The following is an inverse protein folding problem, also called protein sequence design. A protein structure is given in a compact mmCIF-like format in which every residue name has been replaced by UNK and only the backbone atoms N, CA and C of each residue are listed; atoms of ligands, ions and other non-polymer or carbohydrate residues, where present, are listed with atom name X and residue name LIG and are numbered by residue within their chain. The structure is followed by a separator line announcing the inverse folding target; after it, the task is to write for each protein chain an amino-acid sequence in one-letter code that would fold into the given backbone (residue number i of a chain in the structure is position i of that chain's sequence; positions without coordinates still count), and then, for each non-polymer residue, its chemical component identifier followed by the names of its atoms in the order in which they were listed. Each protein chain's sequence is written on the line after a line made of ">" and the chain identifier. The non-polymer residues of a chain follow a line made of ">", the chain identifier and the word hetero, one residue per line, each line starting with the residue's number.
data_IF_919436258365
#
_entry.id   IF_919436258365
#
_cell.length_a   1.000
_cell.length_b   1.000
_cell.length_c   1.000
_cell.angle_alpha   90.00
_cell.angle_beta   90.00
_cell.angle_gamma   90.00
#
_symmetry.space_group_name_H-M   'P 1'
#
loop_
_entity.id
_entity.type
_entity.pdbx_description
1 polymer ?
#
# COMPACT_ATOMS: atom_id res chain seq x y z
N UNK A 1 -1.70 27.49 -2.93
CA UNK A 1 -1.91 26.65 -4.66
C UNK A 1 -2.51 25.22 -4.11
N UNK A 2 -3.72 24.67 -4.95
CA UNK A 2 -3.97 23.33 -4.89
C UNK A 2 -2.86 22.24 -4.99
N UNK A 3 -2.30 20.80 -4.51
CA UNK A 3 -1.66 19.90 -4.58
C UNK A 3 -1.35 19.15 -6.02
N UNK A 4 -0.13 19.04 -6.48
CA UNK A 4 -0.55 18.13 -8.31
C UNK A 4 0.45 17.09 -7.49
N UNK A 5 -0.60 16.17 -8.15
CA UNK A 5 -0.44 14.46 -8.05
C UNK A 5 -0.72 14.23 -9.46
N UNK A 6 0.10 14.75 -10.30
CA UNK A 6 -0.24 13.89 -12.22
C UNK A 6 0.80 12.99 -12.72
N UNK A 7 1.16 12.16 -11.84
CA UNK A 7 1.93 10.80 -11.77
C UNK A 7 1.40 9.58 -10.94
N UNK A 8 1.18 8.52 -11.99
CA UNK A 8 0.93 7.34 -11.13
C UNK A 8 1.91 6.75 -10.81
N UNK A 9 2.09 5.73 -9.47
CA UNK A 9 3.31 4.75 -9.37
C UNK A 9 3.02 3.59 -9.82
N UNK A 10 4.40 3.07 -10.97
CA UNK A 10 4.00 2.20 -11.44
C UNK A 10 5.91 1.49 -11.51
N UNK A 11 6.31 0.36 -11.10
CA UNK A 11 7.86 0.02 -11.24
C UNK A 11 8.03 0.54 -10.54
N UNK A 12 8.29 1.07 -9.10
CA UNK A 12 9.10 1.87 -8.67
C UNK A 12 9.44 3.43 -9.05
N UNK A 13 8.49 3.94 -10.21
CA UNK A 13 8.69 5.20 -11.24
C UNK A 13 7.78 6.00 -10.94
N UNK A 14 7.58 7.17 -10.66
CA UNK A 14 6.27 8.01 -10.91
C UNK A 14 6.35 8.39 -12.51
N UNK A 15 5.00 8.21 -12.96
CA UNK A 15 4.65 7.60 -14.92
C UNK A 15 3.17 8.70 -15.21
N UNK A 16 3.59 9.75 -15.85
CA UNK A 16 2.69 10.68 -16.16
C UNK A 16 1.13 9.59 -16.49
N UNK A 17 -0.25 9.98 -16.37
CA UNK A 17 -1.14 8.86 -16.47
C UNK A 17 -1.71 9.84 -17.79
N UNK A 18 -1.59 11.10 -18.14
CA UNK A 18 -2.11 11.36 -19.76
C UNK A 18 -3.27 12.34 -19.30
N UNK A 19 -4.20 12.03 -18.00
CA UNK A 19 -5.36 12.43 -17.52
C UNK A 19 -4.78 13.29 -16.25
N UNK A 20 -5.94 14.34 -15.76
CA UNK A 20 -6.25 14.37 -14.35
C UNK A 20 -7.25 14.90 -14.10
N UNK A 21 -7.77 14.75 -12.48
CA UNK A 21 -9.36 15.08 -12.03
C UNK A 21 -8.90 16.07 -10.70
N UNK A 22 -9.82 17.01 -10.72
CA UNK A 22 -10.13 17.59 -9.28
C UNK A 22 -10.64 16.82 -8.26
N UNK A 23 -9.41 16.38 -7.30
CA UNK A 23 -10.24 16.24 -5.85
C UNK A 23 -10.74 17.41 -4.82
N UNK A 24 -11.17 17.25 -4.49
CA UNK A 24 -12.56 18.28 -3.85
C UNK A 24 -12.46 18.38 -2.52
N UNK A 25 -12.16 19.33 -1.74
CA UNK A 25 -12.11 19.48 -0.07
C UNK A 25 -13.98 19.28 0.29
N UNK A 26 -14.45 18.43 0.64
CA UNK A 26 -15.96 18.02 1.16
C UNK A 26 -16.50 19.29 1.45
N UNK A 27 -15.57 20.13 2.70
CA UNK A 27 -15.68 21.13 3.62
C UNK A 27 -16.51 22.35 3.04
N UNK A 28 -16.23 22.72 1.46
CA UNK A 28 -16.29 23.85 1.18
C UNK A 28 -16.51 23.47 -0.42
N UNK A 29 -16.32 22.29 -0.88
CA UNK A 29 -16.50 21.83 -2.30
C UNK A 29 -14.42 22.50 -3.48
N UNK A 30 -13.82 23.85 -2.41
CA UNK A 30 -12.44 23.95 -3.36
C UNK A 30 -11.77 22.46 -3.89
N UNK A 31 -10.61 23.36 -4.56
CA UNK A 31 -10.18 22.01 -5.50
C UNK A 31 -8.92 21.51 -3.94
N UNK A 32 -8.93 20.37 -3.36
CA UNK A 32 -7.43 20.38 -2.43
C UNK A 32 -6.56 19.61 -3.50
N UNK A 33 -6.64 19.12 -4.56
CA UNK A 33 -5.83 18.27 -5.01
C UNK A 33 -5.97 18.13 -6.67
N UNK A 34 -4.90 18.12 -7.63
CA UNK A 34 -4.83 17.41 -8.78
C UNK A 34 -4.76 16.20 -8.88
N UNK A 35 -4.80 15.40 -9.12
CA UNK A 35 -4.78 13.74 -9.01
C UNK A 35 -4.90 13.10 -10.80
N UNK A 36 -3.74 12.79 -10.76
CA UNK A 36 -3.39 11.84 -11.95
C UNK A 36 -5.03 10.58 -12.38
N UNK A 37 -5.04 10.91 -13.92
CA UNK A 37 -6.60 9.65 -14.09
C UNK A 37 -5.70 8.89 -14.42
N UNK A 38 -5.63 7.44 -14.21
CA UNK A 38 -5.59 5.99 -14.84
C UNK A 38 -6.48 5.43 -15.20
N UNK A 39 -5.93 4.63 -16.24
CA UNK A 39 -6.74 3.79 -17.03
C UNK A 39 -6.27 2.48 -17.45
N UNK A 40 -7.24 1.43 -18.18
CA UNK A 40 -7.30 -0.07 -17.81
C UNK A 40 -5.55 -0.56 -18.29
N UNK A 41 -5.19 0.20 -19.78
CA UNK A 41 -3.68 0.25 -19.76
C UNK A 41 -2.73 0.28 -18.63
N UNK A 42 -3.17 1.35 -17.58
CA UNK A 42 -2.03 1.63 -16.77
C UNK A 42 -2.07 0.65 -15.63
N UNK A 43 -3.06 0.13 -15.70
CA UNK A 43 -3.69 -0.86 -14.57
C UNK A 43 -2.71 -2.03 -14.89
N UNK A 44 -3.22 -3.01 -16.01
CA UNK A 44 -1.82 -3.94 -16.81
C UNK A 44 -0.47 -3.48 -16.72
N UNK A 45 0.14 -2.42 -16.92
CA UNK A 45 1.38 -1.91 -16.68
C UNK A 45 1.64 -2.29 -15.51
N UNK A 46 0.99 -1.85 -14.43
CA UNK A 46 1.24 -1.84 -12.77
C UNK A 46 1.25 -3.29 -12.64
N UNK A 47 0.33 -4.42 -13.19
CA UNK A 47 0.25 -5.81 -12.57
C UNK A 47 1.34 -6.08 -13.49
N UNK A 48 2.25 -6.05 -14.30
CA UNK A 48 3.01 -6.64 -15.51
C UNK A 48 4.70 -6.23 -14.26
N UNK A 49 4.79 -5.03 -13.97
CA UNK A 49 5.68 -4.38 -13.27
C UNK A 49 5.10 -5.49 -11.82
N UNK A 50 4.46 -5.83 -10.93
CA UNK A 50 4.46 -6.21 -10.09
C UNK A 50 4.58 -8.02 -10.41
N UNK A 51 4.25 -8.45 -11.24
CA UNK A 51 4.57 -9.32 -11.92
C UNK A 51 6.40 -9.99 -11.50
N UNK A 52 6.72 -8.77 -12.53
CA UNK A 52 8.18 -8.82 -12.96
C UNK A 52 9.03 -8.53 -11.45
N UNK A 53 8.61 -8.27 -10.32
CA UNK A 53 9.23 -7.97 -8.92
C UNK A 53 9.03 -9.01 -8.29
N UNK A 54 7.86 -9.83 -8.10
CA UNK A 54 7.45 -10.54 -7.18
C UNK A 54 8.39 -12.04 -7.02
N UNK A 55 9.13 -12.60 -7.97
CA UNK A 55 10.41 -13.03 -7.69
C UNK A 55 11.51 -13.37 -6.93
N UNK A 56 11.95 -11.51 -6.72
CA UNK A 56 12.49 -11.08 -5.84
C UNK A 56 12.11 -11.12 -4.53
N UNK A 57 10.90 -10.33 -4.62
CA UNK A 57 10.29 -10.00 -3.49
C UNK A 57 9.90 -11.57 -2.67
N UNK A 58 9.36 -12.12 -3.06
CA UNK A 58 8.97 -13.49 -2.40
C UNK A 58 10.40 -14.22 -1.91
N UNK A 59 11.40 -14.45 -2.98
CA UNK A 59 12.61 -14.92 -2.19
C UNK A 59 13.19 -14.30 -1.16
N UNK A 60 13.07 -12.79 -1.08
CA UNK A 60 13.63 -12.16 0.52
C UNK A 60 13.38 -13.30 1.79
N UNK A 61 13.75 -13.46 2.62
CA UNK A 61 13.90 -13.95 3.80
C UNK A 61 12.74 -13.19 4.91
N UNK A 62 12.32 -13.81 5.71
CA UNK A 62 10.90 -13.22 6.68
C UNK A 62 11.66 -12.18 6.82
N UNK A 63 13.37 -11.97 7.72
CA UNK A 63 13.63 -10.77 8.55
C UNK A 63 13.42 -9.82 7.34
N UNK A 64 14.34 -10.40 6.17
CA UNK A 64 14.38 -9.10 5.25
C UNK A 64 12.89 -8.36 4.57
N UNK A 65 11.69 -9.06 4.85
CA UNK A 65 10.42 -8.22 4.67
C UNK A 65 9.92 -7.17 5.60
N UNK A 66 10.18 -8.15 7.13
CA UNK A 66 9.93 -7.47 8.44
C UNK A 66 10.86 -6.32 8.42
N UNK A 67 12.06 -6.07 7.78
CA UNK A 67 12.47 -5.07 8.28
C UNK A 67 12.07 -3.70 7.14
N UNK A 68 11.40 -4.23 6.11
CA UNK A 68 10.94 -3.32 4.55
C UNK A 68 9.45 -2.47 6.26
N UNK A 69 8.73 -3.56 6.48
CA UNK A 69 7.41 -3.29 7.00
C UNK A 69 7.85 -1.88 8.04
N UNK A 70 8.73 -2.40 8.94
CA UNK A 70 9.38 -1.86 10.06
C UNK A 70 9.30 -0.33 9.66
N UNK A 71 10.56 -0.02 8.41
CA UNK A 71 10.82 1.10 7.94
C UNK A 71 9.47 1.96 7.16
N UNK A 72 8.45 1.28 6.67
CA UNK A 72 6.95 1.51 6.44
C UNK A 72 6.76 2.39 7.34
N UNK A 73 6.33 1.56 8.39
CA UNK A 73 5.74 2.24 9.86
C UNK A 73 6.42 3.58 10.33
N UNK A 74 7.91 3.15 10.50
CA UNK A 74 8.60 4.57 11.12
C UNK A 74 8.53 5.96 9.97
N UNK A 75 8.14 5.82 8.60
CA UNK A 75 8.23 6.99 7.45
C UNK A 75 6.79 7.17 7.44
N UNK A 76 5.69 6.64 8.27
CA UNK A 76 4.48 7.01 8.44
C UNK A 76 4.20 7.41 9.77
N UNK A 77 5.20 7.40 11.16
CA UNK A 77 5.38 8.05 11.86
C UNK A 77 6.17 9.14 11.71
N UNK A 78 7.09 9.55 11.14
CA UNK A 78 7.81 10.36 10.21
C UNK A 78 6.60 11.52 9.87
N UNK A 79 5.70 11.22 9.21
CA UNK A 79 4.73 12.40 8.26
C UNK A 79 3.34 12.07 9.24
N UNK A 80 3.53 11.62 10.29
CA UNK A 80 1.90 11.97 11.22
C UNK A 80 1.08 13.19 10.76
N UNK A 81 1.71 14.36 10.97
CA UNK A 81 1.22 15.33 11.06
C UNK A 81 0.70 15.71 9.83
N UNK A 82 1.59 15.63 8.61
CA UNK A 82 0.65 15.81 7.51
C UNK A 82 0.10 14.47 7.12
N UNK A 83 0.16 13.38 7.40
CA UNK A 83 -1.67 12.68 6.77
C UNK A 83 -2.61 13.37 7.78
N UNK A 84 -2.32 13.60 8.83
CA UNK A 84 -3.27 14.06 9.39
C UNK A 84 -4.08 15.33 8.82
N UNK A 85 -2.94 16.37 8.16
CA UNK A 85 -3.51 17.46 7.59
C UNK A 85 -4.16 17.14 6.42
N UNK A 86 -3.94 16.11 5.23
CA UNK A 86 -4.05 15.39 4.60
C UNK A 86 -5.90 14.78 4.58
N UNK A 87 -5.93 13.85 5.74
CA UNK A 87 -6.90 13.52 5.89
C UNK A 87 -8.09 14.95 6.38
N UNK A 88 -7.73 15.60 6.98
CA UNK A 88 -8.53 16.35 6.88
C UNK A 88 -9.06 17.43 5.79
N UNK A 89 -7.82 17.88 4.90
CA UNK A 89 -8.63 18.54 3.81
C UNK A 89 -8.96 17.79 2.53
N UNK A 90 -8.41 16.08 2.28
CA UNK A 90 -9.14 15.46 1.23
C UNK A 90 -10.25 15.18 2.12
N UNK A 91 -10.20 14.46 2.87
CA UNK A 91 -11.43 13.33 3.53
C UNK A 91 -12.45 14.13 3.80
N UNK A 92 -12.69 15.56 4.36
CA UNK A 92 -13.50 16.28 5.27
C UNK A 92 -13.44 15.53 6.71
N UNK A 93 -12.55 14.90 7.00
CA UNK A 93 -12.10 14.45 8.66
C UNK A 93 -12.22 15.02 9.48
N UNK A 94 -12.64 14.94 10.72
CA UNK A 94 -12.17 15.64 11.74
C UNK A 94 -10.91 15.24 12.60
N UNK A 95 -10.54 16.22 13.28
CA UNK A 95 -9.03 16.17 13.97
C UNK A 95 -8.63 14.43 14.34
N UNK A 96 -9.62 13.75 15.24
CA UNK A 96 -9.29 12.44 16.24
C UNK A 96 -9.57 11.63 15.13
N UNK A 97 -10.28 11.92 14.04
CA UNK A 97 -9.75 10.69 13.40
C UNK A 97 -8.81 10.61 12.44
N UNK A 98 -8.29 12.03 12.21
CA UNK A 98 -6.91 11.68 11.04
C UNK A 98 -6.05 11.75 12.64
N UNK A 99 -5.60 11.89 13.61
CA UNK A 99 -5.31 11.32 15.00
C UNK A 99 -5.33 10.11 15.37
N UNK A 100 -6.25 9.42 14.78
CA UNK A 100 -6.28 7.97 14.85
C UNK A 100 -5.80 7.31 13.53
N UNK A 101 -6.42 7.27 12.43
CA UNK A 101 -6.06 6.74 11.33
C UNK A 101 -4.45 6.41 11.61
N UNK A 102 -3.44 8.06 11.75
CA UNK A 102 -2.21 7.78 11.81
C UNK A 102 -1.45 7.46 12.67
N UNK A 103 -2.40 7.12 14.15
CA UNK A 103 -1.66 6.82 14.75
C UNK A 103 -1.97 4.83 14.86
N UNK A 104 -2.66 4.69 13.90
CA UNK A 104 -2.97 3.23 14.09
C UNK A 104 -2.14 2.42 12.88
N UNK A 105 -1.71 3.50 11.67
CA UNK A 105 -1.58 2.61 10.45
C UNK A 105 0.21 2.31 10.57
N UNK A 106 0.89 2.94 11.28
CA UNK A 106 2.01 2.35 11.75
C UNK A 106 2.11 1.03 12.44
N UNK A 107 0.94 0.68 13.47
CA UNK A 107 0.95 -0.41 14.08
C UNK A 107 0.15 -2.08 13.17
N UNK A 108 -0.26 -0.97 12.17
CA UNK A 108 -0.62 -2.79 11.29
C UNK A 108 0.53 -2.68 10.23
N UNK A 109 1.50 -1.81 9.88
CA UNK A 109 2.27 -2.36 9.29
C UNK A 109 3.87 -3.46 10.52
N UNK A 110 3.46 -3.09 11.71
CA UNK A 110 4.80 -3.57 12.96
C UNK A 110 3.90 -5.01 12.99
N UNK A 111 2.36 -4.99 12.84
CA UNK A 111 1.96 -6.18 13.01
C UNK A 111 2.06 -6.99 11.67
N UNK A 112 2.30 -6.45 10.64
CA UNK A 112 2.12 -7.36 9.24
C UNK A 112 4.18 -7.52 9.98
N UNK A 113 5.00 -7.12 9.90
CA UNK A 113 6.15 -7.19 10.49
C UNK A 113 6.45 -9.08 11.28
N UNK A 114 5.75 -8.66 12.47
CA UNK A 114 5.73 -9.69 13.41
C UNK A 114 5.06 -10.40 12.88
N UNK A 115 3.95 -10.75 12.09
CA UNK A 115 3.48 -12.07 10.94
C UNK A 115 4.41 -12.56 10.33
N UNK A 116 5.32 -12.05 10.09
CA UNK A 116 6.72 -12.72 8.55
C UNK A 116 7.09 -13.91 9.84
N UNK A 117 7.34 -13.79 11.21
CA UNK A 117 8.16 -14.91 12.14
C UNK A 117 7.13 -15.58 12.65
N UNK A 118 5.80 -15.87 11.77
CA UNK A 118 4.51 -17.35 12.10
C UNK A 118 5.15 -18.46 11.43
N UNK A 119 4.14 -19.64 11.86
CA UNK A 119 5.07 -20.81 10.92
C UNK A 119 3.96 -20.81 9.81
N UNK A 120 4.98 -21.10 8.57
CA UNK A 120 4.44 -20.88 7.48
C UNK A 120 3.51 -22.23 7.13
N UNK A 121 3.49 -23.42 7.74
CA UNK A 121 3.33 -24.35 6.77
C UNK A 121 2.63 -25.29 8.47
N UNK A 122 2.73 -26.88 8.48
CA UNK A 122 1.96 -27.17 9.19
C UNK A 122 2.67 -29.42 8.70
N UNK A 123 3.29 -29.75 9.34
CA UNK A 123 3.68 -31.33 9.67
C UNK A 123 2.47 -32.20 9.91
N UNK A 124 2.16 -33.17 8.39
CA UNK A 124 1.26 -33.53 8.11
C UNK A 124 1.49 -35.42 8.45
N UNK A 125 0.38 -36.10 9.34
CA UNK A 125 0.55 -37.48 9.27
C UNK A 125 1.13 -38.04 8.06
N UNK A 126 1.84 -39.26 7.85
CA UNK A 126 2.56 -39.82 6.51
C UNK A 126 3.04 -41.01 7.40
N UNK A 127 2.60 -42.23 5.74
CA UNK A 127 3.01 -43.48 6.07
C UNK A 127 4.62 -43.16 6.50
N UNK A 128 5.72 -44.88 7.14
CA UNK A 128 6.44 -44.85 7.38
C UNK A 128 7.57 -44.57 6.46
N UNK A 129 8.48 -43.67 6.36
CA UNK A 129 9.34 -43.20 5.74
C UNK A 129 9.08 -42.61 4.89
N UNK A 130 8.29 -41.70 4.92
CA UNK A 130 7.54 -40.46 4.21
C UNK A 130 7.69 -39.00 5.45
N UNK A 131 7.99 -37.85 4.55
CA UNK A 131 7.40 -36.59 5.23
C UNK A 131 6.09 -35.88 4.43
N UNK A 132 5.21 -35.51 5.16
CA UNK A 132 3.88 -34.56 4.62
C UNK A 132 4.16 -33.09 5.05
N UNK A 133 4.14 -32.39 4.28
CA UNK A 133 3.87 -30.50 4.73
C UNK A 133 2.75 -30.19 3.84
N UNK A 134 2.07 -29.27 4.40
CA UNK A 134 0.86 -28.18 4.27
C UNK A 134 2.05 -26.76 4.28
N UNK A 135 2.45 -26.85 3.14
CA UNK A 135 3.32 -24.97 2.94
C UNK A 135 1.97 -23.77 2.53
N UNK A 136 2.41 -22.80 3.31
CA UNK A 136 1.31 -21.88 2.67
C UNK A 136 2.65 -20.95 2.01
N UNK A 137 2.41 -20.53 0.32
CA UNK A 137 3.00 -19.74 -0.44
C UNK A 137 2.35 -18.52 -1.00
N UNK A 138 3.37 -17.62 -1.20
CA UNK A 138 2.43 -16.27 -1.49
C UNK A 138 1.76 -16.62 -3.15
N UNK A 139 0.26 -16.27 -3.10
CA UNK A 139 -0.07 -15.88 -4.82
C UNK A 139 0.58 -15.24 -5.71
N UNK A 140 1.27 -14.50 -5.11
CA UNK A 140 1.38 -13.40 -6.16
C UNK A 140 1.49 -11.97 -6.51
N UNK A 141 0.14 -11.31 -7.58
CA UNK A 141 -0.11 -10.19 -7.17
C UNK A 141 -1.20 -10.06 -6.97
N UNK A 142 -1.41 -9.54 -5.65
CA UNK A 142 -2.59 -8.93 -4.85
C UNK A 142 -3.44 -7.42 -5.60
N UNK A 143 -4.36 -7.37 -6.00
CA UNK A 143 -4.80 -6.30 -6.55
C UNK A 143 -5.92 -5.48 -4.92
N UNK A 144 -5.91 -4.05 -4.44
CA UNK A 144 -6.27 -3.43 -2.98
C UNK A 144 -7.06 -2.65 -3.82
N UNK A 145 -8.34 -2.90 -3.46
CA UNK A 145 -9.49 -1.63 -4.15
C UNK A 145 -10.04 -0.96 -2.75
N UNK A 146 -9.46 0.14 -2.24
CA UNK A 146 -9.79 0.77 -0.61
C UNK A 146 -10.70 1.87 -0.86
N UNK A 147 -11.66 1.71 0.12
CA UNK A 147 -12.68 2.67 0.33
C UNK A 147 -12.42 4.14 0.99
N UNK A 148 -13.15 5.01 0.96
CA UNK A 148 -13.21 6.00 1.20
C UNK A 148 -13.08 7.07 2.44
N UNK A 149 -13.99 5.47 3.73
CA UNK A 149 -14.34 6.13 4.59
C UNK A 149 -13.09 6.38 5.81
N UNK A 150 -12.22 5.18 5.36
CA UNK A 150 -11.18 5.50 6.69
C UNK A 150 -10.26 4.71 5.46
N UNK A 151 -9.21 6.01 4.63
CA UNK A 151 -9.00 5.62 3.56
C UNK A 151 -7.13 4.98 3.82
N UNK A 152 -6.56 5.68 4.38
CA UNK A 152 -5.41 5.20 4.86
C UNK A 152 -5.12 4.18 5.86
N UNK A 153 -6.34 3.86 6.92
CA UNK A 153 -6.24 2.92 7.71
C UNK A 153 -6.91 1.52 6.94
N UNK A 154 -7.90 1.66 6.06
CA UNK A 154 -8.39 0.57 5.28
C UNK A 154 -7.59 -0.09 3.94
N UNK A 155 -7.01 0.68 3.22
CA UNK A 155 -5.65 0.16 2.41
C UNK A 155 -4.54 -0.34 3.38
N UNK A 156 -4.47 0.90 4.37
CA UNK A 156 -2.60 -0.34 4.93
C UNK A 156 -3.16 -1.68 5.63
N UNK A 157 -4.64 -2.09 5.95
CA UNK A 157 -4.87 -3.43 6.35
C UNK A 157 -4.87 -3.95 4.84
N UNK A 158 -5.58 -3.71 3.75
CA UNK A 158 -5.13 -4.15 2.56
C UNK A 158 -3.70 -5.10 2.14
N UNK A 159 -3.14 -4.00 2.13
CA UNK A 159 -2.04 -4.47 0.99
C UNK A 159 -0.59 -4.89 2.40
N UNK A 160 -0.28 -4.46 3.72
CA UNK A 160 0.81 -4.28 4.44
C UNK A 160 0.70 -6.32 5.27
N UNK A 161 -0.19 -6.80 5.19
CA UNK A 161 -0.07 -8.19 5.38
C UNK A 161 0.17 -8.96 4.06
N UNK A 162 -0.82 -9.38 2.80
CA UNK A 162 0.06 -9.70 1.74
C UNK A 162 1.52 -9.01 1.57
N UNK A 163 1.56 -8.03 1.61
CA UNK A 163 3.56 -7.82 1.39
C UNK A 163 4.18 -8.58 2.05
N UNK A 164 4.13 -7.85 3.55
CA UNK A 164 4.54 -8.88 4.24
C UNK A 164 5.07 -10.50 4.02
N UNK A 165 3.87 -11.09 3.70
CA UNK A 165 3.61 -12.40 3.23
C UNK A 165 4.66 -13.07 1.74
N UNK A 166 4.82 -11.74 1.29
CA UNK A 166 5.37 -12.20 -0.45
C UNK A 166 4.93 -11.78 -1.47
N UNK A 167 3.63 -10.88 -1.04
CA UNK A 167 3.14 -11.14 -2.04
C UNK A 167 3.41 -9.47 -2.74
N UNK A 168 3.84 -9.04 -3.88
CA UNK A 168 3.65 -7.79 -4.93
C UNK A 168 1.74 -7.46 -4.77
N UNK A 169 1.64 -5.78 -4.80
CA UNK A 169 0.64 -5.06 -4.47
C UNK A 169 -0.06 -3.66 -5.48
N UNK A 170 -1.11 -4.11 -6.60
CA UNK A 170 -1.43 -3.07 -7.29
C UNK A 170 -2.83 -2.36 -6.15
N UNK A 171 -2.71 -1.27 -6.13
CA UNK A 171 -3.52 -0.59 -5.23
C UNK A 171 -4.33 0.18 -6.07
N UNK A 172 -5.41 0.71 -6.47
CA UNK A 172 -6.63 1.58 -6.57
C UNK A 172 -7.26 1.42 -5.67
N UNK A 173 -7.14 3.44 -4.91
CA UNK A 173 -7.79 3.73 -4.18
C UNK A 173 -9.28 4.10 -4.06
N UNK A 174 -10.11 5.04 -3.90
CA UNK A 174 -11.17 5.57 -4.01
C UNK A 174 -10.79 6.76 -4.78
N UNK A 175 -11.82 7.09 -5.77
CA UNK A 175 -11.33 8.70 -6.06
C UNK A 175 -11.87 9.78 -5.51
N UNK A 176 -12.60 9.23 -4.50
CA UNK A 176 -12.70 10.35 -3.32
C UNK A 176 -11.73 10.53 -2.75
N UNK A 177 -10.92 9.76 -2.29
CA UNK A 177 -9.37 9.93 -1.37
C UNK A 177 -8.16 9.20 -2.07
N UNK A 178 -7.96 9.75 -3.47
CA UNK A 178 -7.20 8.88 -4.25
C UNK A 178 -5.48 9.11 -3.62
N UNK A 179 -5.09 10.47 -2.61
CA UNK A 179 -3.91 10.99 -2.08
C UNK A 179 -3.75 10.09 -0.82
N UNK A 180 -5.07 10.00 0.33
CA UNK A 180 -4.59 9.41 1.59
C UNK A 180 -5.04 8.03 1.56
N UNK A 181 -5.92 7.93 0.76
CA UNK A 181 -5.89 5.85 0.87
C UNK A 181 -4.86 5.43 -0.62
N UNK A 182 -3.88 6.31 -1.57
CA UNK A 182 -3.42 5.78 -2.28
C UNK A 182 -2.43 6.72 -2.61
N UNK A 183 -1.87 7.51 -2.83
CA UNK A 183 -0.39 8.45 -3.34
C UNK A 183 0.49 8.45 -2.02
N UNK A 184 0.26 8.86 -0.95
CA UNK A 184 0.77 8.28 -0.20
C UNK A 184 1.85 7.33 0.81
N UNK A 185 1.23 6.16 0.28
CA UNK A 185 1.53 5.04 0.32
C UNK A 185 2.36 4.58 -0.70
N UNK A 186 2.72 5.34 -1.90
CA UNK A 186 3.70 5.20 -2.94
C UNK A 186 5.18 6.10 -2.16
N UNK A 187 4.37 7.32 -2.02
CA UNK A 187 5.58 8.39 -1.22
C UNK A 187 6.37 7.59 -0.16
N UNK A 188 5.53 7.15 0.73
CA UNK A 188 6.30 6.17 2.27
C UNK A 188 7.03 5.27 1.50
N UNK A 189 6.50 4.46 0.61
CA UNK A 189 6.97 2.76 0.25
C UNK A 189 8.66 3.39 -0.84
N UNK A 190 8.65 4.15 -1.38
CA UNK A 190 9.62 4.74 -2.11
C UNK A 190 10.72 5.79 -0.79
N UNK A 191 10.36 6.52 0.02
CA UNK A 191 10.98 6.94 1.29
C UNK A 191 11.51 5.36 1.99
N UNK A 192 11.35 4.69 2.46
CA UNK A 192 11.07 3.58 3.11
C UNK A 192 11.97 2.53 2.19
N UNK A 193 12.28 2.79 0.97
CA UNK A 193 13.40 1.99 0.07
C UNK A 193 12.82 0.53 -0.60
N UNK A 194 11.45 0.43 -0.38
CA UNK A 194 11.09 -0.62 -0.50
C UNK A 194 11.21 -1.05 -2.15
N UNK A 195 11.59 -2.65 -2.37
CA UNK A 195 11.86 -2.77 -4.18
C UNK A 195 10.97 -2.53 -5.03
N UNK A 196 11.17 -1.75 -6.16
CA UNK A 196 11.04 -1.29 -7.22
C UNK A 196 9.67 -2.22 -7.51
N UNK A 197 8.12 -2.20 -7.69
CA UNK A 197 7.15 -2.76 -8.17
C UNK A 197 6.82 -3.84 -7.16
N UNK A 198 6.86 -3.78 -6.06
CA UNK A 198 6.46 -4.21 -4.67
C UNK A 198 5.04 -3.54 -4.35
N UNK A 199 4.86 -2.23 -4.69
CA UNK A 199 3.64 -1.51 -4.55
C UNK A 199 3.40 -0.69 -5.87
N UNK A 200 2.41 -0.83 -6.40
CA UNK A 200 2.07 0.30 -7.46
C UNK A 200 0.80 0.46 -7.18
N UNK A 201 0.49 1.82 -7.94
CA UNK A 201 -0.64 2.58 -7.24
C UNK A 201 -1.27 3.27 -8.79
N UNK A 202 -2.47 3.18 -8.77
CA UNK A 202 -3.10 3.19 -10.20
C UNK A 202 -4.50 3.81 -9.67
N UNK A 203 -4.69 5.43 -9.47
CA UNK A 203 -6.12 6.28 -9.40
C UNK A 203 -7.02 5.65 -10.65
#
# INVERSE_FOLDING_TARGET
>A
MARSFDNLYIGGSWVPAGGAFDDLNPADGSVWARVADGNGGMAVRAIEAAQAAFPHWSGLTYNERAHYMLKVADEFERRRDDLVAALQGEGGGWFGKGMFESGYVPEVFRAAAAMTYNAIGEVLPSDHGKVSMAMRRPMGVVTVISPWNFPTLLTARGLAFPIAAGNCVVLKPSEETPYTGGMIFAEIFEAAGVPAGVLNVVT
#
